data_IF_367408008971
#
_entry.id   IF_367408008971
#
_cell.length_a   1.000
_cell.length_b   1.000
_cell.length_c   1.000
_cell.angle_alpha   90.00
_cell.angle_beta   90.00
_cell.angle_gamma   90.00
#
_symmetry.space_group_name_H-M   'P 1'
#
loop_
_entity.id
_entity.type
_entity.pdbx_description
1 polymer ?
#
# COMPACT_ATOMS: atom_id res chain seq x y z
N UNK A 1 19.95 -43.84 29.52
CA UNK A 1 20.00 -42.42 29.51
C UNK A 1 19.31 -41.56 28.29
N UNK A 2 17.79 -41.00 28.52
CA UNK A 2 17.38 -39.96 27.09
C UNK A 2 18.07 -38.88 26.83
N UNK A 3 17.79 -39.03 25.29
CA UNK A 3 18.47 -37.26 24.96
C UNK A 3 17.46 -36.63 25.34
N UNK A 4 17.79 -35.82 26.30
CA UNK A 4 16.95 -34.12 26.10
C UNK A 4 17.29 -33.63 25.14
N UNK A 5 16.16 -34.02 24.09
CA UNK A 5 15.82 -32.48 22.90
C UNK A 5 15.44 -31.38 23.23
N UNK A 6 16.05 -30.29 24.37
CA UNK A 6 15.60 -28.95 25.09
C UNK A 6 15.97 -28.08 24.44
N UNK A 7 16.27 -28.01 22.87
CA UNK A 7 15.64 -26.74 22.07
C UNK A 7 14.33 -26.69 22.24
N UNK A 8 13.38 -25.76 23.04
CA UNK A 8 12.07 -25.24 23.32
C UNK A 8 12.20 -24.46 21.58
N UNK A 9 11.09 -24.47 21.51
CA UNK A 9 10.39 -23.53 20.62
C UNK A 9 10.81 -22.38 20.17
N UNK A 10 11.13 -21.57 19.60
CA UNK A 10 11.80 -20.33 19.71
C UNK A 10 10.95 -19.84 20.03
N UNK A 11 10.94 -18.39 21.06
CA UNK A 11 9.91 -18.00 21.53
C UNK A 11 9.67 -16.53 21.17
N UNK A 12 8.40 -16.19 20.55
CA UNK A 12 7.78 -15.28 19.93
C UNK A 12 8.77 -13.60 19.74
N UNK A 13 9.33 -13.27 21.19
CA UNK A 13 10.10 -12.39 21.63
C UNK A 13 10.90 -12.84 20.95
N UNK A 14 11.76 -13.73 20.45
CA UNK A 14 13.33 -13.99 20.05
C UNK A 14 13.90 -13.12 19.05
N UNK A 15 14.77 -12.04 19.08
CA UNK A 15 15.35 -11.24 18.10
C UNK A 15 15.75 -12.00 17.18
N UNK A 16 14.97 -11.73 15.97
CA UNK A 16 15.85 -12.39 14.66
C UNK A 16 16.36 -11.29 13.61
N UNK A 17 17.89 -11.61 13.28
CA UNK A 17 18.58 -11.06 12.54
C UNK A 17 18.29 -11.75 11.11
N UNK A 18 17.72 -10.64 9.98
CA UNK A 18 17.95 -10.96 8.64
C UNK A 18 18.50 -9.89 7.82
N UNK A 19 19.27 -10.78 6.99
CA UNK A 19 20.11 -9.35 6.32
C UNK A 19 19.25 -9.68 4.93
N UNK A 20 19.16 -8.44 4.37
CA UNK A 20 18.50 -8.25 3.48
C UNK A 20 19.11 -7.26 2.34
N UNK A 21 18.84 -7.61 0.78
CA UNK A 21 19.25 -6.57 0.16
C UNK A 21 17.28 -6.20 -0.68
N UNK A 22 17.55 -4.77 -1.31
CA UNK A 22 16.41 -4.19 -1.76
C UNK A 22 16.11 -4.74 -2.76
N UNK A 23 16.86 -5.63 -3.16
CA UNK A 23 16.45 -6.64 -4.81
C UNK A 23 15.74 -7.88 -4.10
N UNK A 24 15.96 -8.33 -3.07
CA UNK A 24 14.91 -9.13 -2.32
C UNK A 24 13.66 -9.01 -1.87
N UNK A 25 13.38 -7.53 -1.69
CA UNK A 25 12.20 -6.78 -1.14
C UNK A 25 11.73 -6.29 -2.45
N UNK A 26 12.21 -6.26 -3.95
CA UNK A 26 11.37 -6.37 -4.87
C UNK A 26 10.99 -7.48 -5.50
N UNK A 27 11.63 -8.29 -5.66
CA UNK A 27 11.24 -9.34 -6.00
C UNK A 27 9.67 -10.25 -5.28
N UNK A 28 10.17 -10.07 -3.52
CA UNK A 28 9.27 -10.40 -2.60
C UNK A 28 7.74 -9.76 -2.59
N UNK A 29 8.01 -8.34 -2.95
CA UNK A 29 6.92 -7.66 -2.85
C UNK A 29 5.91 -6.71 -4.09
N UNK A 30 7.00 -6.62 -4.70
CA UNK A 30 7.53 -5.62 -5.70
C UNK A 30 7.40 -6.71 -7.49
N UNK A 31 7.40 -7.43 -7.18
CA UNK A 31 7.46 -8.25 -8.72
C UNK A 31 6.14 -7.76 -9.77
N UNK A 32 4.66 -7.40 -9.47
CA UNK A 32 3.85 -6.96 -10.47
C UNK A 32 4.46 -5.40 -10.29
N UNK A 33 4.87 -4.88 -9.93
CA UNK A 33 4.75 -3.42 -10.16
C UNK A 33 6.20 -2.77 -11.44
N UNK A 34 5.50 -2.19 -12.93
CA UNK A 34 5.80 -1.53 -14.00
C UNK A 34 7.44 -1.11 -13.48
N UNK A 35 7.50 -0.20 -12.52
CA UNK A 35 8.78 -0.01 -12.46
C UNK A 35 9.17 -0.24 -10.80
N UNK A 36 10.61 -0.39 -10.61
CA UNK A 36 10.91 -0.19 -9.56
C UNK A 36 12.66 0.24 -9.07
N UNK A 37 12.78 0.85 -8.05
CA UNK A 37 14.02 1.76 -7.67
C UNK A 37 14.37 1.71 -6.13
N UNK A 38 15.59 2.23 -5.77
CA UNK A 38 15.99 2.78 -4.91
C UNK A 38 16.27 4.53 -4.76
N UNK A 39 16.60 5.17 -3.96
CA UNK A 39 16.41 6.25 -3.81
C UNK A 39 16.94 6.66 -1.97
N UNK A 40 17.81 8.26 -1.99
CA UNK A 40 17.83 8.51 -0.58
C UNK A 40 16.56 9.66 -0.40
N UNK A 41 16.16 9.79 -1.38
CA UNK A 41 14.95 11.30 -1.90
C UNK A 41 13.62 10.22 -2.16
N UNK A 42 12.44 10.84 -1.90
CA UNK A 42 11.24 10.32 -2.02
C UNK A 42 11.01 11.02 -3.37
N UNK A 43 10.32 9.88 -4.30
CA UNK A 43 9.99 10.64 -5.83
C UNK A 43 8.45 11.10 -5.67
N UNK A 44 7.72 10.62 -4.85
CA UNK A 44 6.27 11.18 -4.34
C UNK A 44 6.07 12.77 -4.36
N UNK A 45 5.86 13.38 -5.24
CA UNK A 45 5.21 14.70 -4.85
C UNK A 45 4.13 14.67 -4.57
N UNK A 46 4.37 15.26 -2.74
CA UNK A 46 2.85 15.43 -2.10
C UNK A 46 1.74 16.50 -2.52
N UNK A 47 1.86 17.24 -3.52
CA UNK A 47 0.97 18.13 -4.32
C UNK A 47 0.24 17.41 -5.35
N UNK A 48 0.51 16.09 -5.47
CA UNK A 48 -0.25 15.15 -6.37
C UNK A 48 -0.76 14.42 -6.08
N UNK A 49 -1.14 13.95 -4.89
CA UNK A 49 -1.13 12.85 -4.08
C UNK A 49 -3.04 13.02 -3.87
N UNK A 50 -3.58 12.06 -4.11
CA UNK A 50 -4.99 12.08 -4.24
C UNK A 50 -5.42 11.06 -3.09
N UNK A 51 -4.98 10.49 -2.62
CA UNK A 51 -4.65 9.36 -1.55
C UNK A 51 -3.39 9.05 -0.65
N UNK A 52 -3.72 8.69 0.35
CA UNK A 52 -2.62 7.60 1.12
C UNK A 52 -3.05 6.38 2.47
N UNK A 53 -1.91 5.78 2.24
CA UNK A 53 -2.19 4.75 3.32
C UNK A 53 -0.83 4.62 4.17
N UNK A 54 -0.45 4.74 5.24
CA UNK A 54 0.35 4.47 5.95
C UNK A 54 0.78 3.71 7.14
N UNK A 55 1.61 2.78 7.24
CA UNK A 55 2.38 1.99 8.11
C UNK A 55 3.76 2.72 8.95
N UNK A 56 3.79 3.09 9.83
CA UNK A 56 5.13 3.20 10.55
C UNK A 56 5.41 2.79 11.30
N UNK A 57 7.10 2.40 12.00
CA UNK A 57 7.35 1.95 12.96
C UNK A 57 7.74 3.75 13.97
N UNK A 58 6.79 3.44 14.88
CA UNK A 58 7.21 4.47 15.85
C UNK A 58 8.48 5.04 16.76
N UNK A 59 9.31 3.49 16.42
CA UNK A 59 10.70 4.01 16.99
C UNK A 59 11.70 4.63 16.46
N UNK A 60 11.66 4.04 14.99
CA UNK A 60 12.83 4.42 14.44
C UNK A 60 12.86 4.88 13.01
N UNK A 61 11.26 5.79 12.85
CA UNK A 61 10.90 6.49 11.51
C UNK A 61 11.10 5.99 10.37
N UNK A 62 10.90 4.06 10.42
CA UNK A 62 10.95 3.39 9.24
C UNK A 62 8.91 3.55 9.46
N UNK A 63 8.98 3.47 7.45
CA UNK A 63 7.66 3.49 7.13
C UNK A 63 7.43 2.42 5.97
N UNK A 64 6.32 2.44 5.79
CA UNK A 64 5.45 2.09 3.58
C UNK A 64 4.48 2.65 4.29
N UNK A 65 4.17 3.40 2.95
CA UNK A 65 3.20 3.97 2.07
C UNK A 65 3.05 3.95 1.35
N UNK A 66 1.40 3.44 0.92
CA UNK A 66 1.21 3.62 -0.46
C UNK A 66 0.34 4.76 -0.97
N UNK A 67 0.85 5.53 -1.95
CA UNK A 67 0.11 6.36 -2.24
C UNK A 67 -0.40 6.56 -3.74
N UNK A 68 -1.50 6.87 -3.96
CA UNK A 68 -2.97 7.27 -4.95
C UNK A 68 -1.79 8.44 -5.70
N UNK A 69 -1.23 9.01 -6.64
CA UNK A 69 -1.15 10.10 -7.40
C UNK A 69 -1.66 10.17 -8.96
N UNK A 70 -1.42 11.62 -9.61
CA UNK A 70 -2.10 11.60 -10.53
C UNK A 70 -1.47 13.02 -11.00
N UNK A 71 -0.46 12.28 -12.29
CA UNK A 71 0.28 13.56 -13.05
C UNK A 71 0.20 13.31 -14.64
N UNK A 72 1.13 14.28 -14.99
CA UNK A 72 1.11 14.08 -16.52
C UNK A 72 2.58 14.71 -16.75
N UNK A 73 3.33 14.06 -17.44
CA UNK A 73 4.60 14.19 -17.62
C UNK A 73 4.66 15.45 -18.56
N UNK A 74 5.76 15.97 -18.48
CA UNK A 74 6.36 16.99 -19.63
C UNK A 74 6.57 16.43 -21.42
N UNK A 75 6.91 15.58 -21.40
CA UNK A 75 6.97 14.71 -22.98
C UNK A 75 5.49 14.31 -23.39
N UNK A 76 4.40 14.21 -22.16
CA UNK A 76 3.58 13.70 -22.88
C UNK A 76 2.30 14.44 -21.99
N UNK A 77 1.91 15.60 -22.21
CA UNK A 77 1.20 16.30 -21.67
C UNK A 77 -0.14 16.60 -21.76
N UNK A 78 -0.71 15.54 -22.70
CA UNK A 78 -2.00 15.35 -23.01
C UNK A 78 -2.39 13.92 -22.35
N UNK A 79 -1.50 13.41 -21.46
CA UNK A 79 -1.85 12.49 -20.92
C UNK A 79 -1.86 12.18 -19.67
N UNK A 80 -2.61 12.12 -18.87
CA UNK A 80 -2.98 12.06 -16.97
C UNK A 80 -2.69 10.35 -17.04
N UNK A 81 -1.53 10.46 -16.00
CA UNK A 81 -1.14 8.88 -15.95
C UNK A 81 -1.65 9.08 -14.08
N UNK A 82 -2.17 7.98 -13.66
CA UNK A 82 -2.54 7.36 -12.61
C UNK A 82 -1.64 6.26 -11.82
N UNK A 83 -0.87 6.29 -10.59
CA UNK A 83 -0.07 5.70 -10.20
C UNK A 83 -0.06 4.88 -9.21
N UNK A 84 -0.40 4.07 -8.65
CA UNK A 84 0.07 3.78 -7.34
C UNK A 84 1.56 3.16 -7.11
N UNK A 85 2.11 4.48 -5.99
CA UNK A 85 3.37 4.20 -5.60
C UNK A 85 3.33 3.29 -4.32
N UNK A 86 4.08 2.42 -4.14
CA UNK A 86 4.37 1.60 -2.77
C UNK A 86 5.83 2.44 -2.43
N UNK A 87 6.02 3.15 -1.25
CA UNK A 87 7.27 3.58 -0.85
C UNK A 87 7.36 3.31 1.06
N UNK A 88 9.02 2.49 0.63
CA UNK A 88 9.14 1.79 1.56
C UNK A 88 10.38 2.08 2.18
N UNK A 89 10.52 3.14 3.38
CA UNK A 89 11.45 3.73 3.96
C UNK A 89 12.60 2.35 5.27
N UNK A 90 13.59 2.36 4.84
CA UNK A 90 14.43 1.49 5.64
C UNK A 90 15.42 2.38 6.47
N UNK A 91 15.91 3.20 7.44
CA UNK A 91 16.62 3.98 7.97
C UNK A 91 16.67 5.19 6.69
N UNK A 92 18.21 5.66 5.63
CA UNK A 92 17.94 6.47 5.01
C UNK A 92 17.25 6.19 3.33
N UNK A 93 17.08 4.68 3.39
CA UNK A 93 16.91 4.33 2.32
C UNK A 93 15.58 3.98 1.71
N UNK A 94 15.27 4.47 0.75
CA UNK A 94 13.94 4.38 -0.10
C UNK A 94 13.76 3.64 -1.06
N UNK A 95 12.85 2.36 -1.23
CA UNK A 95 12.74 1.81 -1.72
C UNK A 95 11.16 1.86 -2.59
N UNK A 96 11.03 2.21 -3.46
CA UNK A 96 10.11 2.25 -4.92
C UNK A 96 9.45 1.75 -5.72
N UNK A 97 7.88 0.96 -5.91
CA UNK A 97 7.36 0.63 -6.60
C UNK A 97 6.20 1.03 -7.08
N UNK A 98 6.00 1.17 -8.63
CA UNK A 98 5.18 2.10 -9.18
C UNK A 98 4.28 0.69 -9.90
N UNK A 99 3.18 1.03 -9.67
CA UNK A 99 2.07 0.37 -10.74
C UNK A 99 1.41 1.67 -11.66
N UNK A 100 2.07 1.53 -12.47
CA UNK A 100 1.25 3.26 -13.45
C UNK A 100 0.72 2.76 -14.90
N UNK A 101 -0.18 4.02 -14.95
CA UNK A 101 -1.13 3.50 -16.29
C UNK A 101 -2.03 4.27 -16.39
N UNK A 102 -1.91 5.25 -17.80
CA UNK A 102 -3.00 6.40 -17.91
C UNK A 102 -4.26 5.88 -17.64
N UNK A 103 -4.78 7.37 -17.07
CA UNK A 103 -6.41 6.96 -16.17
C UNK A 103 -7.22 6.62 -17.35
N UNK A 104 -7.23 6.68 -18.50
CA UNK A 104 -8.34 6.37 -19.49
C UNK A 104 -8.08 5.17 -19.89
N UNK A 105 -6.87 4.65 -19.02
CA UNK A 105 -7.15 2.81 -19.77
C UNK A 105 -8.73 1.84 -19.09
N UNK A 106 -8.41 0.71 -18.71
CA UNK A 106 -9.68 0.16 -18.88
C UNK A 106 -9.86 -0.39 -17.59
N UNK A 107 -11.07 -0.26 -17.40
CA UNK A 107 -11.38 -0.41 -15.86
C UNK A 107 -10.78 -1.64 -14.75
N UNK A 108 -10.17 -3.07 -15.88
CA UNK A 108 -9.95 -4.27 -15.46
C UNK A 108 -8.32 -3.91 -14.95
N UNK A 109 -8.06 -2.97 -16.12
CA UNK A 109 -6.38 -2.70 -15.40
C UNK A 109 -6.48 -1.99 -14.38
N UNK A 110 -6.82 -0.77 -14.17
CA UNK A 110 -6.99 -0.16 -12.72
C UNK A 110 -7.23 -1.28 -11.72
N UNK A 111 -8.14 -1.85 -11.51
CA UNK A 111 -8.37 -2.63 -10.65
C UNK A 111 -7.44 -3.62 -10.68
N UNK A 112 -6.28 -4.00 -11.53
CA UNK A 112 -5.95 -5.32 -10.99
C UNK A 112 -4.19 -4.45 -10.63
N UNK A 113 -4.14 -3.14 -11.51
CA UNK A 113 -2.79 -2.62 -10.68
C UNK A 113 -3.23 -1.99 -9.36
N UNK A 114 -4.44 -1.16 -8.40
CA UNK A 114 -5.21 -1.39 -7.58
C UNK A 114 -4.92 -2.11 -6.48
N UNK A 115 -5.23 -3.41 -6.85
CA UNK A 115 -5.15 -4.43 -6.29
C UNK A 115 -3.61 -5.05 -6.28
N UNK A 116 -2.71 -5.49 -6.92
CA UNK A 116 -1.64 -5.41 -6.77
C UNK A 116 -1.00 -4.87 -5.57
N UNK A 117 -0.88 -3.37 -5.84
CA UNK A 117 -0.38 -2.15 -5.00
C UNK A 117 -0.75 -2.55 -3.99
N UNK A 118 -2.23 -2.96 -3.38
CA UNK A 118 -2.88 -2.97 -2.43
C UNK A 118 -2.05 -3.96 -1.33
N UNK A 119 -2.00 -5.18 -1.94
CA UNK A 119 -0.98 -6.64 -1.86
C UNK A 119 -0.02 -6.44 -1.64
N UNK A 120 1.15 -5.51 -2.29
CA UNK A 120 2.32 -5.27 -2.01
C UNK A 120 2.41 -4.56 -0.49
N UNK A 121 1.45 -3.51 -0.25
CA UNK A 121 1.37 -2.39 0.51
C UNK A 121 0.97 -3.24 1.79
N UNK A 122 0.19 -4.29 1.53
CA UNK A 122 -0.49 -5.20 2.97
C UNK A 122 1.07 -6.07 3.60
N UNK A 123 1.81 -6.92 2.28
CA UNK A 123 2.52 -7.97 3.08
C UNK A 123 3.96 -6.89 3.13
N UNK A 124 4.44 -5.67 2.58
CA UNK A 124 5.09 -4.40 3.55
C UNK A 124 4.92 -4.22 4.45
N UNK A 125 3.70 -3.87 4.85
CA UNK A 125 3.13 -3.44 6.87
C UNK A 125 3.89 -4.62 7.77
N UNK A 126 4.11 -5.83 7.53
CA UNK A 126 4.38 -6.82 8.57
C UNK A 126 6.01 -6.30 8.53
N UNK A 127 6.83 -5.97 7.48
CA UNK A 127 8.20 -5.64 7.95
C UNK A 127 8.28 -4.25 9.13
N UNK A 128 6.95 -3.52 9.43
CA UNK A 128 7.10 -3.12 10.28
C UNK A 128 5.92 -2.93 11.63
N UNK A 129 5.65 -4.23 11.62
CA UNK A 129 5.39 -5.09 12.84
C UNK A 129 3.78 -4.70 12.60
N UNK A 130 3.02 -4.06 11.39
CA UNK A 130 1.50 -4.11 11.25
C UNK A 130 1.00 -5.07 10.34
N UNK A 131 -0.66 -4.96 10.96
CA UNK A 131 -1.44 -5.84 10.05
C UNK A 131 -2.12 -5.03 9.55
N UNK A 132 -2.68 -5.38 8.27
CA UNK A 132 -3.68 -4.46 7.47
C UNK A 132 -5.07 -5.76 7.55
N UNK A 133 -6.14 -5.15 8.00
CA UNK A 133 -7.11 -5.78 7.68
C UNK A 133 -8.04 -5.26 6.23
N UNK A 134 -8.81 -6.37 5.69
CA UNK A 134 -9.51 -5.55 4.68
C UNK A 134 -10.73 -5.21 5.56
N UNK A 135 -10.77 -3.79 4.63
CA UNK A 135 -12.46 -2.69 5.23
C UNK A 135 -13.26 -3.31 4.89
N UNK A 136 -14.51 -3.46 5.49
CA UNK A 136 -16.03 -3.73 5.58
C UNK A 136 -16.57 -2.32 4.62
N UNK A 137 -17.15 -2.75 3.23
CA UNK A 137 -17.08 -1.45 2.35
C UNK A 137 -19.27 -0.96 3.12
N UNK A 138 -19.35 -0.12 3.90
CA UNK A 138 -19.98 0.88 4.35
C UNK A 138 -21.61 0.75 2.78
N UNK A 139 -22.03 -0.13 2.75
CA UNK A 139 -23.22 0.05 1.63
C UNK A 139 -24.02 1.37 2.21
N UNK A 140 -24.11 2.40 1.65
CA UNK A 140 -24.69 4.09 1.67
C UNK A 140 -26.21 3.29 1.25
N UNK A 141 -26.73 4.19 2.31
CA UNK A 141 -28.49 3.61 2.14
C UNK A 141 -29.11 3.86 1.31
N UNK A 142 -29.74 3.02 0.41
CA UNK A 142 -30.54 3.19 -0.20
C UNK A 142 -31.46 4.82 0.08
N UNK A 143 -31.39 6.06 -0.95
CA UNK A 143 -32.66 7.48 -0.46
C UNK A 143 -33.56 6.53 0.00
N UNK A 144 -33.97 6.59 1.62
CA UNK A 144 -35.61 6.75 1.87
C UNK A 144 -36.61 7.10 0.39
N UNK A 145 -37.42 6.71 0.14
CA UNK A 145 -38.62 6.71 -0.33
C UNK A 145 -38.89 8.42 0.19
N UNK A 146 -39.79 8.98 -0.96
CA UNK A 146 -40.03 10.48 -0.56
C UNK A 146 -41.41 10.44 0.54
N UNK A 147 -41.37 10.65 1.85
CA UNK A 147 -42.46 10.47 2.97
C UNK A 147 -43.55 11.03 2.52
N UNK A 148 -44.79 10.49 1.99
CA UNK A 148 -45.91 10.71 1.76
C UNK A 148 -46.70 11.72 2.77
N UNK A 149 -46.89 12.81 2.55
CA UNK A 149 -47.72 13.54 3.82
C UNK A 149 -48.78 12.90 4.11
N UNK A 150 -48.97 12.81 5.15
CA UNK A 150 -50.37 12.02 5.95
C UNK A 150 -51.32 13.81 6.26
N UNK A 151 -51.86 14.12 5.66
CA UNK A 151 -52.75 14.60 5.71
C UNK A 151 -53.79 14.23 7.25
N UNK A 152 -53.56 14.97 8.20
CA UNK A 152 -54.64 14.78 9.42
C UNK A 152 -56.17 15.46 8.83
N UNK A 153 -57.02 14.75 8.82
CA UNK A 153 -58.37 15.87 8.94
C UNK A 153 -58.74 15.44 10.42
N UNK A 154 -59.38 16.41 10.59
CA UNK A 154 -60.46 16.73 11.89
C UNK A 154 -61.96 16.26 11.80
#
# INVERSE_FOLDING_TARGET
MPLEDTVGDPDLDTPLSLTLSPAMLFHALMGSASAVHTGWQSCIDNALVVSELIATDDRVGNYCRLVEQEFVEDEQPDTVWHDWTLEIRIDPVLITGHWQLPATAHPSEWEWNAREARRAFERACVLFGRRTRPGVVIDEPAPAAPSVPRASRH
#
